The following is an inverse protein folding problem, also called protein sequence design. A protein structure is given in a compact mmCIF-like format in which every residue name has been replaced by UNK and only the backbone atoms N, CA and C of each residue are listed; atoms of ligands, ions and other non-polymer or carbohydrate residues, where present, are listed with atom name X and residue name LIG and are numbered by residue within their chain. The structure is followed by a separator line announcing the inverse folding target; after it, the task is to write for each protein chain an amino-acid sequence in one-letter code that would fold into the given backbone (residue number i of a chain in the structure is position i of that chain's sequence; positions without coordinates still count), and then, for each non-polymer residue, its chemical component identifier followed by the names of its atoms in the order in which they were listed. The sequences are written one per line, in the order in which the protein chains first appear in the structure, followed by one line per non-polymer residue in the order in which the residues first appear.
data_IF_328245443125
#
_entry.id   IF_328245443125
#
_cell.length_a   1.000
_cell.length_b   1.000
_cell.length_c   1.000
_cell.angle_alpha   90.00
_cell.angle_beta   90.00
_cell.angle_gamma   90.00
#
_symmetry.space_group_name_H-M   'P 1'
#
loop_
_entity.id
_entity.type
_entity.pdbx_description
1 polymer ?
#
# COMPACT_ATOMS: atom_id res chain seq x y z
N UNK A 1 21.84 -4.52 -4.02
CA UNK A 1 21.06 -4.26 -3.34
C UNK A 1 19.83 -2.91 -4.00
N UNK A 2 18.83 -3.85 -4.43
CA UNK A 2 17.71 -2.90 -4.94
C UNK A 2 16.89 -2.10 -3.85
N UNK A 3 16.44 -1.08 -4.92
CA UNK A 3 15.81 0.11 -3.91
C UNK A 3 14.22 -0.17 -4.76
N UNK A 4 13.07 0.20 -4.14
CA UNK A 4 11.81 -0.03 -4.79
C UNK A 4 11.02 1.05 -4.15
N UNK A 5 10.40 1.47 -5.01
CA UNK A 5 9.30 2.77 -4.60
C UNK A 5 7.83 2.02 -5.10
N UNK A 6 6.94 1.87 -4.28
CA UNK A 6 5.84 1.57 -4.23
C UNK A 6 4.80 2.63 -4.00
N UNK A 7 4.30 3.01 -4.76
CA UNK A 7 3.14 3.94 -5.37
C UNK A 7 1.35 3.70 -5.11
N UNK A 8 0.91 4.35 -4.38
CA UNK A 8 -0.26 4.06 -3.49
C UNK A 8 -1.83 4.91 -4.04
N UNK A 9 -2.30 4.67 -5.17
CA UNK A 9 -3.41 5.84 -5.78
C UNK A 9 -4.82 6.12 -4.83
N UNK A 10 -5.64 6.72 -5.33
CA UNK A 10 -6.72 7.43 -4.63
C UNK A 10 -7.50 6.26 -4.15
N UNK A 11 -7.96 6.01 -2.98
CA UNK A 11 -8.89 5.44 -2.29
C UNK A 11 -7.84 4.19 -1.70
N UNK A 12 -6.68 3.96 -2.24
CA UNK A 12 -6.15 3.05 -0.84
C UNK A 12 -6.43 3.35 0.26
N UNK A 13 -6.53 4.02 0.81
CA UNK A 13 -6.32 4.54 2.50
C UNK A 13 -7.93 3.81 2.87
N UNK A 14 -8.52 3.60 1.81
CA UNK A 14 -9.92 3.18 2.42
C UNK A 14 -9.78 1.66 2.49
N UNK A 15 -8.99 1.09 2.11
CA UNK A 15 -8.96 -0.47 2.59
C UNK A 15 -8.90 -0.78 3.86
N UNK A 16 -10.22 -1.56 4.61
CA UNK A 16 -10.47 -1.83 5.67
C UNK A 16 -11.61 -1.46 5.96
N UNK A 17 -11.46 -0.07 5.50
CA UNK A 17 -12.86 1.02 5.93
C UNK A 17 -14.08 0.82 5.03
N UNK A 18 -14.11 0.84 3.99
CA UNK A 18 -15.02 0.57 2.88
C UNK A 18 -15.55 -0.34 2.07
N UNK A 19 -16.11 -0.82 2.18
CA UNK A 19 -16.88 -1.94 0.73
C UNK A 19 -16.10 -3.52 1.45
N UNK A 20 -16.37 -3.49 2.56
CA UNK A 20 -15.04 -4.53 3.47
C UNK A 20 -15.54 -6.17 2.60
N UNK A 21 -17.00 -6.29 2.31
CA UNK A 21 -17.48 -7.40 1.39
C UNK A 21 -16.68 -7.90 0.27
N UNK A 22 -16.37 -6.39 -0.48
CA UNK A 22 -15.44 -6.47 -1.45
C UNK A 22 -14.36 -6.37 -1.45
N UNK A 23 -13.41 -5.95 -0.90
CA UNK A 23 -12.03 -5.39 -0.72
C UNK A 23 -11.44 -6.56 0.86
N UNK A 24 -12.31 -6.70 1.35
CA UNK A 24 -11.64 -7.19 2.56
C UNK A 24 -11.50 -6.17 3.65
N UNK A 25 -11.07 -6.85 4.76
CA UNK A 25 -10.75 -5.84 5.88
C UNK A 25 -9.53 -5.49 6.05
N UNK A 26 -8.51 -6.05 5.62
CA UNK A 26 -7.18 -5.44 5.57
C UNK A 26 -6.96 -4.18 5.28
N UNK A 27 -6.62 -3.69 6.12
CA UNK A 27 -6.55 -2.11 6.11
C UNK A 27 -5.11 -1.61 5.32
N UNK A 28 -4.90 -0.77 4.93
CA UNK A 28 -3.57 0.09 4.06
C UNK A 28 -2.39 -0.07 4.62
N UNK A 29 -2.21 0.22 6.01
CA UNK A 29 -1.10 0.38 6.56
C UNK A 29 -0.97 -1.40 6.79
N UNK A 30 -1.92 -2.28 7.14
CA UNK A 30 -0.77 -3.73 7.28
C UNK A 30 -0.91 -4.34 6.22
N UNK A 31 -1.13 -3.60 5.00
CA UNK A 31 -0.87 -4.35 3.94
C UNK A 31 0.72 -3.63 3.48
N UNK A 32 0.69 -2.24 3.85
CA UNK A 32 2.49 -2.12 4.01
C UNK A 32 2.96 -2.91 4.67
N UNK A 33 2.79 -3.20 6.06
CA UNK A 33 3.43 -3.52 6.93
C UNK A 33 3.72 -4.87 6.14
N UNK A 34 2.87 -5.85 5.19
CA UNK A 34 3.58 -7.37 4.49
C UNK A 34 4.15 -7.06 3.72
N UNK A 35 4.50 -5.65 2.91
CA UNK A 35 5.50 -5.15 2.09
C UNK A 35 6.54 -5.03 2.57
N UNK A 36 6.83 -4.43 3.82
CA UNK A 36 7.85 -4.65 4.40
C UNK A 36 8.58 -5.55 4.71
N UNK A 37 7.87 -6.26 5.53
CA UNK A 37 8.23 -7.89 5.57
C UNK A 37 8.62 -8.42 5.04
N UNK A 38 8.12 -8.50 3.68
CA UNK A 38 8.41 -8.80 1.98
C UNK A 38 10.19 -8.61 1.74
N UNK A 39 10.09 -7.20 2.12
CA UNK A 39 10.66 -6.52 1.49
C UNK A 39 12.21 -7.00 1.86
N UNK A 40 12.66 -6.57 3.52
CA UNK A 40 13.02 -7.20 4.23
C UNK A 40 13.56 -8.41 4.36
N UNK A 41 12.69 -9.94 3.70
CA UNK A 41 13.25 -10.85 3.55
C UNK A 41 13.75 -11.26 2.12
N UNK A 42 13.98 -10.27 1.32
CA UNK A 42 14.48 -10.36 0.10
C UNK A 42 16.10 -9.40 0.21
N UNK A 43 15.81 -8.26 1.26
CA UNK A 43 17.19 -7.61 1.03
C UNK A 43 16.66 -6.20 0.35
N UNK A 44 16.22 -6.18 0.23
CA UNK A 44 15.21 -4.72 -0.44
C UNK A 44 15.36 -3.36 0.24
N UNK A 45 15.52 -2.20 0.00
CA UNK A 45 15.16 -1.00 0.43
C UNK A 45 13.86 -0.57 -0.31
N UNK A 46 13.09 0.02 0.63
CA UNK A 46 11.60 0.04 0.09
C UNK A 46 11.34 1.20 0.76
N UNK A 47 10.83 2.33 -0.37
CA UNK A 47 9.64 3.20 0.20
C UNK A 47 8.38 3.06 -0.34
N UNK A 48 7.01 3.38 0.62
CA UNK A 48 5.92 3.72 0.10
C UNK A 48 5.15 5.36 0.39
N UNK A 49 4.60 5.13 -0.63
CA UNK A 49 4.19 6.39 -0.88
C UNK A 49 2.68 6.18 -1.14
N UNK A 50 1.57 7.02 -0.42
CA UNK A 50 0.26 7.31 -0.73
C UNK A 50 -0.33 8.48 -1.26
N UNK A 51 -1.19 8.74 -2.61
CA UNK A 51 -1.85 9.99 -3.19
C UNK A 51 -3.14 9.89 -3.00
N UNK A 52 -3.43 10.67 -1.91
CA UNK A 52 -5.03 10.60 -1.45
C UNK A 52 -5.76 10.99 -2.76
N UNK A 53 -5.17 11.85 -3.78
CA UNK A 53 -6.25 12.59 -4.85
C UNK A 53 -5.97 12.32 -6.27
N UNK A 54 -6.93 11.26 -6.94
CA UNK A 54 -7.03 11.37 -8.29
C UNK A 54 -7.44 12.81 -9.01
N UNK A 55 -6.36 13.54 -9.34
CA UNK A 55 -7.12 14.90 -10.17
C UNK A 55 -7.28 14.05 -11.33
N UNK A 56 -8.51 13.93 -11.39
CA UNK A 56 -9.20 13.93 -13.17
C UNK A 56 -9.06 14.84 -13.99
N UNK A 57 -8.26 14.97 -14.56
CA UNK A 57 -7.84 15.72 -15.98
C UNK A 57 -8.51 14.28 -17.56
#
# INVERSE_FOLDING_TARGET
MGKVLVIQGAGMNMRGKAQIETFGSMTLEEINEQIKGYAEGLGLDIELMHFPIWKGK
#
